data_IF_727422042172
#
_entry.id   IF_727422042172
#
_cell.length_a   1.000
_cell.length_b   1.000
_cell.length_c   1.000
_cell.angle_alpha   90.00
_cell.angle_beta   90.00
_cell.angle_gamma   90.00
#
_symmetry.space_group_name_H-M   'P 1'
#
loop_
_entity.id
_entity.type
_entity.pdbx_description
1 polymer ?
#
# COMPACT_ATOMS: atom_id res chain seq x y z
N UNK A 1 -6.88 -14.48 19.21
CA UNK A 1 -8.21 -13.52 18.85
C UNK A 1 -7.34 -12.51 17.78
N UNK A 2 -7.83 -12.06 16.46
CA UNK A 2 -7.34 -11.00 16.28
C UNK A 2 -6.39 -11.00 14.53
N UNK A 3 -7.08 -11.79 13.85
CA UNK A 3 -6.66 -11.64 12.57
C UNK A 3 -8.16 -11.18 11.44
N UNK A 4 -9.17 -10.77 12.18
CA UNK A 4 -10.16 -9.99 11.28
C UNK A 4 -9.42 -9.33 9.82
N UNK A 5 -8.89 -8.09 10.35
CA UNK A 5 -8.71 -7.20 9.12
C UNK A 5 -7.22 -7.72 8.32
N UNK A 6 -7.07 -9.06 8.25
CA UNK A 6 -5.84 -9.47 8.02
C UNK A 6 -6.54 -10.60 6.93
N UNK A 7 -7.44 -11.36 7.45
CA UNK A 7 -8.21 -12.68 6.36
C UNK A 7 -9.26 -11.87 5.81
N UNK A 8 -10.08 -10.67 6.29
CA UNK A 8 -10.65 -9.78 5.27
C UNK A 8 -9.72 -9.31 3.92
N UNK A 9 -8.62 -8.56 4.58
CA UNK A 9 -8.09 -7.90 3.08
C UNK A 9 -7.79 -9.09 2.44
N UNK A 10 -7.15 -10.23 2.63
CA UNK A 10 -6.84 -10.91 2.09
C UNK A 10 -7.97 -11.41 0.91
N UNK A 11 -9.52 -11.70 1.74
CA UNK A 11 -10.69 -12.43 1.01
C UNK A 11 -10.72 -11.14 -0.44
N UNK A 12 -10.90 -9.83 0.17
CA UNK A 12 -11.46 -9.00 -0.77
C UNK A 12 -10.33 -8.71 -1.98
N UNK A 13 -8.64 -8.83 -1.75
CA UNK A 13 -7.98 -8.83 -2.74
C UNK A 13 -7.88 -10.36 -3.66
N UNK A 14 -8.36 -11.51 -3.05
CA UNK A 14 -8.23 -12.61 -3.59
C UNK A 14 -9.31 -12.48 -4.76
N UNK A 15 -10.78 -11.91 -4.42
CA UNK A 15 -12.15 -11.27 -5.14
C UNK A 15 -11.75 -10.56 -6.81
N UNK A 16 -10.67 -9.48 -6.02
CA UNK A 16 -10.36 -8.30 -7.05
C UNK A 16 -9.32 -9.06 -8.34
N UNK A 17 -8.37 -10.17 -7.63
CA UNK A 17 -7.94 -10.40 -8.01
C UNK A 17 -8.26 -11.42 -9.28
N UNK A 18 -9.44 -12.55 -8.93
CA UNK A 18 -10.51 -12.89 -9.90
C UNK A 18 -10.69 -12.49 -11.36
N UNK A 19 -11.47 -10.93 -10.67
CA UNK A 19 -12.05 -9.97 -12.11
C UNK A 19 -11.29 -9.43 -13.08
N UNK A 20 -9.82 -9.77 -12.53
CA UNK A 20 -8.33 -9.36 -13.61
C UNK A 20 -8.45 -7.35 -13.06
N UNK A 21 -9.09 -7.13 -12.19
CA UNK A 21 -9.15 -5.98 -11.59
C UNK A 21 -7.52 -5.25 -10.82
N UNK A 22 -6.73 -6.13 -10.41
CA UNK A 22 -5.33 -5.92 -9.74
C UNK A 22 -4.43 -7.69 -10.15
N UNK A 23 -3.21 -7.07 -10.32
CA UNK A 23 -2.20 -8.23 -10.55
C UNK A 23 -2.14 -9.11 -8.84
N UNK A 24 -0.63 -9.24 -8.77
CA UNK A 24 0.07 -10.23 -7.64
C UNK A 24 0.30 -9.42 -6.63
N UNK A 25 -0.85 -10.03 -5.47
CA UNK A 25 -0.83 -8.92 -3.91
C UNK A 25 -0.20 -10.10 -2.80
N UNK A 26 0.46 -9.13 -1.42
CA UNK A 26 1.09 -9.98 -0.24
C UNK A 26 0.52 -9.22 0.88
N UNK A 27 0.16 -9.81 1.89
CA UNK A 27 -0.02 -9.24 3.39
C UNK A 27 1.90 -9.09 3.32
N UNK A 28 1.82 -7.72 4.20
CA UNK A 28 3.10 -6.73 4.43
C UNK A 28 3.27 -6.91 5.74
N UNK A 29 2.36 -6.08 6.69
CA UNK A 29 1.76 -6.12 7.72
C UNK A 29 0.35 -6.64 8.76
N UNK A 30 0.36 -7.67 9.78
CA UNK A 30 -0.78 -8.59 10.12
C UNK A 30 -0.72 -7.68 11.80
N UNK A 31 -1.88 -6.92 11.98
CA UNK A 31 -2.42 -7.05 13.27
C UNK A 31 -3.99 -6.97 13.65
N UNK A 32 -4.54 -6.88 15.11
CA UNK A 32 -5.24 -7.55 15.54
C UNK A 32 -6.46 -6.35 15.07
N UNK A 33 -5.93 -5.22 14.61
CA UNK A 33 -6.97 -4.42 14.01
C UNK A 33 -6.31 -3.64 12.72
N UNK A 34 -5.69 -3.73 12.04
CA UNK A 34 -5.19 -3.59 11.40
C UNK A 34 -4.47 -4.94 10.14
N UNK A 35 -4.86 -4.66 8.99
CA UNK A 35 -3.69 -5.14 7.67
C UNK A 35 -3.11 -4.40 6.63
N UNK A 36 -2.23 -4.77 6.17
CA UNK A 36 -1.46 -4.21 5.16
C UNK A 36 -0.97 -5.11 3.95
N UNK A 37 -1.49 -4.85 3.00
CA UNK A 37 -0.88 -5.30 1.69
C UNK A 37 -0.38 -4.80 0.29
N UNK A 38 0.75 -5.30 -0.22
CA UNK A 38 1.06 -5.02 -1.34
C UNK A 38 0.80 -5.53 -2.36
N UNK A 39 0.16 -4.47 -3.68
CA UNK A 39 -0.83 -4.93 -4.80
C UNK A 39 0.17 -4.35 -6.00
N UNK A 40 0.44 -5.18 -6.76
CA UNK A 40 0.60 -4.70 -8.11
C UNK A 40 -0.76 -4.44 -9.06
N UNK A 41 -1.02 -3.24 -9.53
CA UNK A 41 -1.50 -2.69 -10.34
C UNK A 41 -1.43 -3.87 -12.21
N UNK A 42 -2.10 -3.44 -12.54
CA UNK A 42 -2.02 -4.11 -14.15
C UNK A 42 -0.98 -3.33 -14.83
N UNK A 43 -0.88 -2.07 -14.66
CA UNK A 43 -0.01 -1.28 -14.81
C UNK A 43 1.39 -1.40 -14.67
N UNK A 44 1.77 -2.48 -13.81
CA UNK A 44 3.02 -2.89 -13.02
C UNK A 44 3.22 -2.09 -12.16
N UNK A 45 2.63 -0.93 -11.56
CA UNK A 45 2.27 -0.66 -10.25
C UNK A 45 2.49 -1.39 -9.17
N UNK A 46 3.31 -1.19 -7.89
CA UNK A 46 2.66 -1.59 -6.97
C UNK A 46 2.57 -0.41 -5.77
N UNK A 47 1.07 -0.63 -5.37
CA UNK A 47 0.21 0.25 -4.40
C UNK A 47 0.29 -0.80 -3.11
N UNK A 48 0.41 0.07 -1.89
CA UNK A 48 0.31 -0.58 -0.57
C UNK A 48 -1.55 -0.19 0.07
N UNK A 49 -2.00 -0.87 0.40
CA UNK A 49 -3.35 -0.56 0.82
C UNK A 49 -2.93 -1.45 2.32
N UNK A 50 -3.66 -0.31 3.33
CA UNK A 50 -4.42 -0.80 4.52
C UNK A 50 -5.35 -0.07 4.90
N UNK A 51 -5.56 -1.94 5.68
CA UNK A 51 -7.20 -1.86 6.09
C UNK A 51 -7.26 -1.63 7.84
N UNK A 52 -7.95 -1.29 8.31
CA UNK A 52 -8.15 -0.96 9.73
C UNK A 52 -9.96 -1.31 9.86
N UNK A 53 -10.12 -1.62 11.22
CA UNK A 53 -11.42 -1.72 11.48
C UNK A 53 -12.51 -0.73 11.08
N UNK A 54 -11.54 0.60 10.93
CA UNK A 54 -12.35 2.19 10.87
C UNK A 54 -12.61 2.20 9.26
N UNK A 55 -12.06 1.48 8.45
CA UNK A 55 -12.09 1.60 6.66
C UNK A 55 -10.80 1.70 6.24
N UNK A 56 -10.27 2.22 5.13
CA UNK A 56 -9.11 1.63 4.52
C UNK A 56 -8.38 3.12 3.99
N UNK A 57 -7.02 2.54 3.61
CA UNK A 57 -6.11 3.75 2.68
C UNK A 57 -5.46 3.33 1.88
N UNK A 58 -5.16 4.08 0.54
CA UNK A 58 -4.07 3.45 -0.49
C UNK A 58 -3.22 4.59 -0.49
N UNK A 59 -1.60 4.04 -0.66
CA UNK A 59 -0.38 4.81 -0.61
C UNK A 59 0.42 4.15 -1.57
N UNK A 60 1.01 4.89 -2.35
CA UNK A 60 2.62 4.39 -2.76
C UNK A 60 3.90 4.05 -2.12
N UNK A 61 4.21 3.19 -2.36
CA UNK A 61 5.27 2.83 -1.72
C UNK A 61 6.53 3.92 -1.85
N UNK A 62 7.06 4.16 -1.03
CA UNK A 62 7.87 5.17 -0.93
C UNK A 62 9.22 4.69 -1.68
N UNK A 63 9.79 5.47 -2.32
CA UNK A 63 10.86 5.33 -3.67
C UNK A 63 12.16 5.08 -2.47
N UNK A 64 13.26 3.88 -3.02
CA UNK A 64 13.79 3.36 -2.40
C UNK A 64 14.68 4.43 -2.20
N UNK A 65 14.98 5.94 -2.44
CA UNK A 65 16.18 7.00 -2.45
C UNK A 65 15.30 7.89 -1.97
N UNK A 66 14.13 8.36 -1.10
CA UNK A 66 13.55 9.26 -0.63
C UNK A 66 14.64 9.84 0.56
N UNK A 67 16.39 9.97 0.20
CA UNK A 67 16.76 11.05 1.03
C UNK A 67 16.33 12.44 1.19
N UNK A 68 15.99 12.58 1.68
CA UNK A 68 15.99 14.43 1.99
C UNK A 68 15.21 14.77 1.14
N UNK A 69 14.11 15.75 1.83
CA UNK A 69 13.66 17.04 1.23
C UNK A 69 15.05 17.76 0.88
N UNK A 70 15.99 17.98 -0.15
CA UNK A 70 16.77 18.75 -0.58
C UNK A 70 15.93 20.76 -0.65
N UNK A 71 16.32 21.27 0.60
CA UNK A 71 16.05 22.37 0.43
C UNK A 71 17.39 22.78 -1.08
N UNK A 72 16.51 23.32 -1.88
CA UNK A 72 17.13 23.93 -3.24
C UNK A 72 17.70 25.57 -2.18
N UNK A 73 19.12 25.59 -2.15
CA UNK A 73 19.67 26.81 -1.89
C UNK A 73 19.17 27.85 -3.17
N UNK A 74 18.28 29.07 -2.56
CA UNK A 74 18.08 30.47 -3.42
C UNK A 74 19.14 30.53 -3.97
N UNK A 75 19.49 30.40 -5.09
CA UNK A 75 21.24 31.29 -5.41
C UNK A 75 20.53 32.87 -5.55
N UNK A 76 21.10 34.53 -5.21
CA UNK A 76 20.39 35.10 -5.30
C UNK A 76 21.49 36.21 -6.42
N UNK A 77 22.18 35.41 -6.96
CA UNK A 77 22.70 36.15 -8.66
C UNK A 77 21.87 35.95 -9.56
N UNK A 78 21.04 37.10 -9.52
CA UNK A 78 20.42 38.04 -10.46
C UNK A 78 20.34 39.32 -9.90
#
# INVERSE_FOLDING_TARGET
MGTFCADELQHALAEESSTSAIGPFRLTSTAPLCATAAVTLLEGRTILINLTTNGYSVRLPAPPFAFGSNSYPIDPRG
#
